data_IF_983800638496
#
_entry.id   IF_983800638496
#
_cell.length_a   1.000
_cell.length_b   1.000
_cell.length_c   1.000
_cell.angle_alpha   90.00
_cell.angle_beta   90.00
_cell.angle_gamma   90.00
#
_symmetry.space_group_name_H-M   'P 1'
#
loop_
_entity.id
_entity.type
_entity.pdbx_description
1 polymer ?
#
# COMPACT_ATOMS: atom_id res chain seq x y z
N UNK A 1 45.05 31.28 -36.44
CA UNK A 1 43.30 31.81 -36.05
C UNK A 1 43.09 31.55 -35.20
N UNK A 2 42.71 32.52 -34.76
CA UNK A 2 42.11 32.54 -32.91
C UNK A 2 40.77 33.00 -33.36
N UNK A 3 39.17 32.40 -32.66
CA UNK A 3 38.14 32.55 -32.70
C UNK A 3 37.95 32.76 -30.90
N UNK A 4 37.54 33.71 -30.20
CA UNK A 4 37.08 34.27 -28.99
C UNK A 4 36.39 33.57 -28.58
N UNK A 5 35.97 32.93 -27.83
CA UNK A 5 34.39 33.07 -26.65
C UNK A 5 34.41 33.64 -25.60
N UNK A 6 33.88 34.79 -26.05
CA UNK A 6 33.34 35.34 -25.02
C UNK A 6 32.38 34.62 -23.61
N UNK A 7 33.24 34.85 -22.27
CA UNK A 7 32.71 34.50 -21.21
C UNK A 7 30.76 35.03 -21.26
N UNK A 8 30.13 34.49 -20.74
CA UNK A 8 28.90 34.66 -20.11
C UNK A 8 29.01 34.47 -18.85
N UNK A 9 28.95 35.84 -17.99
CA UNK A 9 29.22 36.17 -16.83
C UNK A 9 27.49 35.63 -16.30
N UNK A 10 27.47 35.37 -14.70
CA UNK A 10 26.38 35.54 -14.37
C UNK A 10 25.03 36.87 -14.45
N UNK A 11 23.96 36.85 -14.78
CA UNK A 11 22.69 36.95 -15.08
C UNK A 11 21.92 36.24 -13.62
N UNK A 12 22.19 36.92 -12.03
CA UNK A 12 20.82 37.09 -11.44
C UNK A 12 19.42 37.76 -11.66
N UNK A 13 18.71 36.58 -11.44
CA UNK A 13 17.55 37.26 -11.57
C UNK A 13 16.02 36.39 -12.16
N UNK A 14 15.28 35.76 -10.86
CA UNK A 14 13.94 35.33 -10.81
C UNK A 14 13.84 33.39 -11.39
N UNK A 15 14.27 33.02 -10.55
CA UNK A 15 13.64 31.52 -10.56
C UNK A 15 12.08 30.98 -10.60
N UNK A 16 10.90 31.92 -11.50
CA UNK A 16 9.74 31.54 -11.69
C UNK A 16 9.86 32.33 -12.80
N UNK A 17 9.44 31.84 -14.25
CA UNK A 17 8.16 30.70 -14.39
C UNK A 17 8.65 29.29 -15.14
N UNK A 18 8.90 28.46 -14.58
CA UNK A 18 8.41 26.98 -15.50
C UNK A 18 7.21 26.22 -14.99
N UNK A 19 6.53 27.11 -14.07
CA UNK A 19 5.25 26.55 -13.95
C UNK A 19 4.06 27.26 -14.39
N UNK A 20 4.23 27.81 -15.43
CA UNK A 20 3.08 28.29 -16.02
C UNK A 20 2.78 27.63 -17.53
N UNK A 21 3.35 26.42 -17.89
CA UNK A 21 3.25 25.95 -19.16
C UNK A 21 1.67 25.20 -19.11
N UNK A 22 0.90 25.23 -20.48
CA UNK A 22 -0.24 25.25 -20.33
C UNK A 22 -0.73 23.46 -20.81
N UNK A 23 0.48 22.89 -20.16
CA UNK A 23 0.58 20.92 -20.44
C UNK A 23 1.81 20.19 -19.51
N UNK A 24 1.93 21.27 -18.33
CA UNK A 24 2.28 20.73 -17.00
C UNK A 24 1.21 20.86 -16.04
N UNK A 25 -0.28 21.29 -16.11
CA UNK A 25 -1.08 21.01 -15.56
C UNK A 25 -1.35 19.65 -15.84
N UNK A 26 -1.06 19.30 -14.86
CA UNK A 26 -1.48 17.32 -14.85
C UNK A 26 -2.33 17.03 -14.45
N UNK A 27 -3.70 16.94 -15.50
CA UNK A 27 -4.49 16.56 -15.78
C UNK A 27 -4.74 15.31 -16.59
N UNK A 28 -3.62 14.42 -16.01
CA UNK A 28 -3.77 13.36 -16.79
C UNK A 28 -4.09 11.90 -15.35
N UNK A 29 -4.31 12.96 -13.79
CA UNK A 29 -4.33 11.53 -12.92
C UNK A 29 -5.43 11.91 -11.83
N UNK A 30 -6.84 12.02 -12.11
CA UNK A 30 -7.43 12.03 -11.19
C UNK A 30 -7.80 10.57 -11.15
N UNK A 31 -8.39 10.12 -9.93
CA UNK A 31 -8.38 8.93 -9.40
C UNK A 31 -9.76 8.67 -9.33
N UNK A 32 -9.82 6.99 -10.05
CA UNK A 32 -11.00 6.82 -10.56
C UNK A 32 -11.17 5.72 -9.31
N UNK A 33 -10.46 5.20 -8.34
CA UNK A 33 -10.31 4.57 -7.13
C UNK A 33 -12.10 4.18 -6.66
N UNK A 34 -12.57 3.35 -6.62
CA UNK A 34 -14.44 3.48 -5.83
C UNK A 34 -13.82 2.21 -4.43
N UNK A 35 -13.41 2.78 -3.22
CA UNK A 35 -13.69 2.57 -2.25
C UNK A 35 -14.70 2.00 -1.50
N UNK A 36 -14.98 0.56 -0.95
CA UNK A 36 -16.29 -0.01 -0.12
C UNK A 36 -15.83 -0.73 0.78
N UNK A 37 -16.61 -0.53 2.07
CA UNK A 37 -15.93 -1.27 3.21
C UNK A 37 -17.04 -2.42 2.96
N UNK A 38 -16.45 -3.59 3.64
CA UNK A 38 -17.17 -4.51 3.78
C UNK A 38 -16.94 -5.46 4.62
N UNK A 39 -17.97 -5.98 5.40
CA UNK A 39 -17.65 -7.23 6.58
C UNK A 39 -17.77 -8.24 6.61
N UNK A 40 -16.97 -9.15 6.24
CA UNK A 40 -16.69 -10.53 5.73
C UNK A 40 -17.73 -11.48 6.47
N UNK A 41 -18.54 -11.71 6.18
CA UNK A 41 -19.42 -13.15 7.00
C UNK A 41 -18.59 -14.49 6.64
N UNK A 42 -19.09 -15.36 7.73
CA UNK A 42 -18.52 -16.87 7.66
C UNK A 42 -16.83 -16.92 7.85
N UNK A 43 -16.38 -16.19 8.33
CA UNK A 43 -14.98 -16.55 8.03
C UNK A 43 -14.15 -17.00 10.06
N UNK A 44 -15.62 -17.15 10.47
CA UNK A 44 -14.99 -17.59 12.03
C UNK A 44 -14.26 -16.71 12.97
N UNK A 45 -14.19 -15.49 12.54
CA UNK A 45 -13.96 -13.83 12.73
C UNK A 45 -14.80 -12.92 12.87
N UNK A 46 -15.21 -12.74 13.65
CA UNK A 46 -16.56 -11.43 13.83
C UNK A 46 -15.74 -10.29 13.62
N UNK A 47 -16.55 -9.09 13.91
CA UNK A 47 -15.94 -7.70 13.63
C UNK A 47 -14.94 -7.52 12.85
N UNK A 48 -14.54 -7.96 11.64
CA UNK A 48 -13.73 -7.81 10.86
C UNK A 48 -14.03 -6.86 10.16
N UNK A 49 -13.56 -5.47 9.52
CA UNK A 49 -14.00 -4.43 8.63
C UNK A 49 -12.70 -4.78 6.72
N UNK A 50 -12.89 -4.90 5.96
CA UNK A 50 -11.95 -4.92 4.85
C UNK A 50 -12.93 -3.41 3.62
N UNK A 51 -11.67 -2.19 3.88
CA UNK A 51 -11.76 -1.51 2.56
C UNK A 51 -11.59 -2.09 1.49
N UNK A 52 -12.21 -2.25 0.44
CA UNK A 52 -12.09 -3.46 -0.87
C UNK A 52 -11.98 -1.70 -1.93
N UNK A 53 -11.12 -1.98 -2.73
CA UNK A 53 -10.91 -0.45 -3.32
C UNK A 53 -10.84 -0.99 -4.92
N UNK A 54 -12.21 -1.09 -5.68
CA UNK A 54 -11.73 -1.06 -7.23
C UNK A 54 -11.15 0.00 -7.82
N UNK A 55 -9.77 -0.60 -8.68
CA UNK A 55 -8.86 0.51 -9.29
C UNK A 55 -9.22 -0.24 -10.84
N UNK A 56 -9.98 -1.10 -11.10
CA UNK A 56 -9.56 -1.27 -12.58
C UNK A 56 -9.90 -0.22 -13.54
N UNK A 57 -10.66 1.02 -13.29
CA UNK A 57 -10.49 2.13 -14.24
C UNK A 57 -9.41 3.08 -13.95
N UNK A 58 -8.59 3.21 -12.79
CA UNK A 58 -7.99 4.06 -12.46
C UNK A 58 -6.52 3.89 -13.17
N UNK A 59 -5.93 5.05 -13.33
CA UNK A 59 -4.51 4.68 -14.03
C UNK A 59 -3.44 4.93 -13.16
N UNK A 60 -3.70 4.87 -11.71
CA UNK A 60 -2.74 4.78 -10.58
C UNK A 60 -3.12 3.16 -10.26
N UNK A 61 -4.00 2.56 -10.81
CA UNK A 61 -3.88 0.98 -10.78
C UNK A 61 -4.12 0.73 -9.33
N UNK A 62 -4.66 1.54 -8.15
CA UNK A 62 -4.77 0.90 -7.04
C UNK A 62 -3.43 0.52 -6.24
N UNK A 63 -2.24 1.12 -7.05
CA UNK A 63 -0.88 1.15 -5.94
C UNK A 63 -0.51 2.14 -5.40
N UNK A 64 -1.01 2.06 -4.08
CA UNK A 64 -1.13 2.86 -2.78
C UNK A 64 0.67 3.36 -2.63
N UNK A 65 1.62 2.75 -2.71
CA UNK A 65 2.96 2.85 -2.78
C UNK A 65 3.50 4.11 -4.09
N UNK A 66 2.83 3.48 -4.74
CA UNK A 66 3.36 4.19 -6.17
C UNK A 66 2.79 5.24 -6.74
N UNK A 67 1.51 5.27 -6.37
CA UNK A 67 0.14 6.62 -6.63
C UNK A 67 -0.38 7.13 -5.78
N UNK A 68 0.18 8.46 -5.53
CA UNK A 68 0.03 9.60 -4.30
C UNK A 68 -1.93 9.53 -4.44
N UNK A 69 -2.33 9.70 -5.75
CA UNK A 69 -3.45 9.81 -6.19
C UNK A 69 -4.55 8.76 -5.28
N UNK A 70 -3.94 7.17 -5.89
CA UNK A 70 -5.07 6.32 -4.89
C UNK A 70 -4.60 6.42 -3.34
N UNK A 71 -3.48 6.51 -2.37
CA UNK A 71 -2.98 6.72 -1.49
C UNK A 71 -4.16 7.82 -1.03
N UNK A 72 -4.21 9.17 -1.49
CA UNK A 72 -5.45 9.64 -1.35
C UNK A 72 -6.75 9.65 -1.12
N UNK A 73 -7.16 8.64 -2.07
CA UNK A 73 -8.86 8.14 -2.09
C UNK A 73 -8.66 7.51 -0.85
N UNK A 74 -7.66 6.39 -0.59
CA UNK A 74 -7.79 5.38 0.36
C UNK A 74 -7.79 6.53 1.77
N UNK A 75 -6.99 7.44 1.76
CA UNK A 75 -6.58 8.22 3.28
C UNK A 75 -8.19 8.69 3.61
N UNK A 76 -8.74 9.61 2.32
CA UNK A 76 -9.69 10.06 2.55
C UNK A 76 -10.97 9.59 2.73
N UNK A 77 -10.95 7.65 2.28
CA UNK A 77 -12.36 6.82 2.71
C UNK A 77 -12.14 6.62 4.27
N UNK A 78 -10.73 6.54 4.94
CA UNK A 78 -10.43 5.77 6.42
C UNK A 78 -11.12 6.96 6.96
N UNK A 79 -11.03 8.18 6.65
CA UNK A 79 -11.89 9.40 7.69
C UNK A 79 -13.24 9.06 7.70
N UNK A 80 -14.04 8.40 7.02
CA UNK A 80 -15.21 8.26 7.38
C UNK A 80 -15.48 6.59 8.15
N UNK A 81 -14.88 5.94 8.01
CA UNK A 81 -14.51 4.35 8.80
C UNK A 81 -13.27 4.03 9.01
N UNK A 82 -12.89 3.29 10.07
CA UNK A 82 -11.35 2.51 10.27
C UNK A 82 -11.79 1.31 9.32
N UNK A 83 -10.70 0.63 9.24
CA UNK A 83 -10.96 -1.00 8.44
C UNK A 83 -9.71 -1.90 9.06
N UNK A 84 -9.56 -2.80 9.41
CA UNK A 84 -8.54 -4.10 9.66
C UNK A 84 -7.66 -4.26 8.61
N UNK A 85 -8.15 -4.03 7.19
CA UNK A 85 -7.03 -4.45 5.90
C UNK A 85 -7.62 -3.82 4.94
N UNK A 86 -6.21 -2.71 3.61
CA UNK A 86 -7.47 -2.42 3.10
C UNK A 86 -6.81 -3.28 1.58
N UNK A 87 -7.41 -3.71 0.74
CA UNK A 87 -7.31 -4.55 -0.55
C UNK A 87 -7.72 -3.70 -2.04
N UNK A 88 -6.56 -3.48 -2.62
CA UNK A 88 -6.81 -2.98 -3.88
C UNK A 88 -6.91 -3.91 -4.77
N UNK A 89 -7.88 -3.81 -6.28
CA UNK A 89 -7.64 -4.59 -6.92
C UNK A 89 -6.98 -4.13 -8.79
N UNK A 90 -7.13 -4.15 -9.29
CA UNK A 90 -6.86 -3.89 -10.50
C UNK A 90 -6.21 -4.70 -11.52
N UNK A 91 -7.53 -5.01 -12.72
CA UNK A 91 -6.52 -6.05 -13.77
C UNK A 91 -6.67 -7.56 -13.54
N UNK A 92 -7.59 -7.93 -12.42
CA UNK A 92 -7.26 -9.43 -11.58
C UNK A 92 -6.27 -9.54 -11.22
N UNK A 93 -5.93 -8.28 -10.76
CA UNK A 93 -4.58 -8.59 -9.71
C UNK A 93 -4.86 -8.03 -8.28
N UNK A 94 -4.81 -8.62 -7.02
CA UNK A 94 -5.04 -8.08 -5.47
C UNK A 94 -3.72 -7.37 -4.92
N UNK A 95 -3.75 -6.26 -4.26
CA UNK A 95 -3.02 -5.89 -2.98
C UNK A 95 -3.57 -5.74 -2.07
N UNK A 96 -3.25 -6.77 -0.60
CA UNK A 96 -3.37 -6.43 0.41
C UNK A 96 -2.29 -6.00 1.23
N UNK A 97 -3.04 -4.68 1.93
CA UNK A 97 -2.15 -3.91 2.83
C UNK A 97 -2.53 -4.16 3.92
N UNK A 98 -1.60 -4.45 5.30
CA UNK A 98 -2.16 -5.19 6.57
C UNK A 98 -1.13 -4.98 7.55
N UNK A 99 -1.59 -5.32 8.89
CA UNK A 99 -0.25 -5.06 9.84
C UNK A 99 0.27 -3.45 9.71
N UNK A 100 1.73 -3.44 9.64
CA UNK A 100 1.85 -1.69 9.51
C UNK A 100 1.67 -0.86 8.47
N UNK A 101 1.17 -1.76 7.28
CA UNK A 101 1.08 -0.83 6.17
C UNK A 101 -0.72 -0.19 6.42
N UNK A 102 -1.50 -1.19 6.86
CA UNK A 102 -2.88 -0.80 7.41
C UNK A 102 -2.88 0.42 8.43
N UNK A 103 -2.25 0.18 9.49
CA UNK A 103 -1.73 0.71 10.44
C UNK A 103 -1.40 2.62 10.40
N UNK A 104 -0.42 1.99 9.03
CA UNK A 104 -0.47 3.12 8.73
C UNK A 104 -1.10 4.52 8.21
N UNK A 105 -2.35 3.75 6.98
CA UNK A 105 -2.95 4.50 6.61
C UNK A 105 -4.59 4.51 7.37
N UNK A 106 -4.77 3.92 8.45
CA UNK A 106 -5.87 4.02 9.25
C UNK A 106 -5.42 5.33 10.52
N UNK A 107 -4.00 5.33 10.89
CA UNK A 107 -3.39 6.25 11.20
C UNK A 107 -3.32 7.87 10.09
N UNK A 108 -3.00 7.69 9.48
CA UNK A 108 -3.23 8.79 8.52
C UNK A 108 -4.61 9.01 8.16
N UNK A 109 -5.53 8.40 8.02
CA UNK A 109 -6.86 9.08 8.13
C UNK A 109 -6.99 9.55 9.28
N UNK A 110 -6.89 8.96 10.45
CA UNK A 110 -7.05 9.64 11.97
C UNK A 110 -6.97 11.31 12.09
N UNK A 111 -5.43 10.92 11.57
CA UNK A 111 -4.63 12.37 11.64
C UNK A 111 -5.22 13.26 10.70
N UNK A 112 -5.66 13.27 9.42
CA UNK A 112 -6.42 14.06 8.40
C UNK A 112 -7.32 14.60 9.40
N UNK A 113 -8.44 13.94 9.59
CA UNK A 113 -9.36 14.45 10.17
C UNK A 113 -9.33 14.95 11.11
N UNK A 114 -8.12 14.74 12.09
CA UNK A 114 -8.50 15.70 13.51
C UNK A 114 -7.57 17.25 13.15
N UNK A 115 -6.20 17.24 12.02
CA UNK A 115 -5.77 18.10 11.93
C UNK A 115 -6.29 18.98 10.86
N UNK A 116 -7.16 18.78 10.42
CA UNK A 116 -7.94 19.61 9.33
C UNK A 116 -8.68 20.76 9.99
N UNK A 117 -9.32 20.37 11.08
CA UNK A 117 -9.33 21.97 12.37
C UNK A 117 -8.42 22.58 12.83
N UNK A 118 -7.47 22.31 12.58
CA UNK A 118 -6.11 23.24 12.88
C UNK A 118 -5.34 24.09 11.89
N UNK A 119 -4.50 22.89 10.24
CA UNK A 119 -4.33 23.40 9.04
C UNK A 119 -4.00 22.75 8.00
N UNK A 120 -5.08 23.38 7.15
CA UNK A 120 -5.63 22.75 6.14
C UNK A 120 -4.56 21.85 5.18
N UNK A 121 -3.53 22.56 5.20
CA UNK A 121 -2.15 22.11 3.75
C UNK A 121 -1.71 20.82 4.79
N UNK A 122 -1.77 20.69 5.99
CA UNK A 122 -0.92 19.36 6.49
C UNK A 122 -2.08 18.10 6.14
N UNK A 123 -3.55 18.52 7.05
CA UNK A 123 -4.83 17.68 6.21
C UNK A 123 -4.29 17.27 5.06
N UNK A 124 -4.65 18.03 3.74
CA UNK A 124 -4.31 18.00 2.19
C UNK A 124 -3.11 16.78 2.19
N UNK A 125 -2.28 17.05 2.57
CA UNK A 125 -0.69 16.47 2.39
C UNK A 125 -0.66 15.21 3.19
N UNK A 126 -1.18 14.62 3.96
CA UNK A 126 -1.04 13.57 5.06
C UNK A 126 -1.94 12.38 3.92
N UNK A 127 -2.94 13.11 2.50
CA UNK A 127 -3.41 12.15 2.29
C UNK A 127 -2.59 11.15 0.74
N UNK A 128 -1.45 12.06 0.55
CA UNK A 128 -0.75 11.61 -0.61
C UNK A 128 0.68 11.37 -0.27
N UNK A 129 1.43 12.05 1.20
CA UNK A 129 1.94 12.13 1.44
C UNK A 129 2.38 11.54 2.50
N UNK A 130 2.00 10.52 3.51
CA UNK A 130 1.83 10.38 4.92
C UNK A 130 2.89 10.30 5.92
N UNK A 131 4.25 10.03 4.95
CA UNK A 131 4.96 9.90 6.02
C UNK A 131 5.98 11.24 6.06
N UNK A 132 5.78 11.55 4.86
CA UNK A 132 6.68 13.16 4.80
C UNK A 132 5.30 14.09 5.82
N UNK A 133 4.41 14.08 5.91
CA UNK A 133 3.30 14.91 6.93
C UNK A 133 3.42 14.39 8.05
N UNK A 134 4.14 12.82 8.92
CA UNK A 134 4.01 12.87 10.05
C UNK A 134 5.63 13.23 10.38
N UNK A 135 6.46 12.97 9.56
CA UNK A 135 7.92 13.50 9.72
C UNK A 135 7.64 14.92 10.29
N UNK A 136 7.13 15.90 9.16
CA UNK A 136 7.27 17.27 8.83
C UNK A 136 6.09 17.95 10.72
N UNK A 137 5.04 17.06 11.13
CA UNK A 137 3.97 17.13 12.03
C UNK A 137 4.93 17.23 13.09
N UNK A 138 6.05 15.62 13.25
CA UNK A 138 6.54 15.79 14.67
C UNK A 138 7.70 16.49 14.77
N UNK A 139 8.09 17.12 13.79
CA UNK A 139 9.34 18.07 14.00
C UNK A 139 8.68 19.44 14.32
N UNK A 140 7.75 19.90 14.52
CA UNK A 140 6.98 20.49 14.91
C UNK A 140 6.27 20.20 16.10
N UNK A 141 5.87 22.15 16.88
CA UNK A 141 5.17 22.03 18.20
C UNK A 141 4.03 22.58 18.04
N UNK A 142 3.58 21.95 19.22
CA UNK A 142 1.65 21.96 19.24
C UNK A 142 0.94 21.20 19.03
N UNK A 143 -0.33 21.64 17.95
CA UNK A 143 -1.21 20.37 17.58
C UNK A 143 -1.14 19.32 16.69
N UNK A 144 0.08 19.78 15.45
CA UNK A 144 0.69 18.44 14.41
C UNK A 144 1.59 17.65 15.55
N UNK A 145 2.82 17.61 16.39
CA UNK A 145 3.27 16.59 17.24
C UNK A 145 2.50 16.27 18.12
N UNK A 146 1.34 17.06 18.39
CA UNK A 146 0.37 16.45 19.47
C UNK A 146 -0.87 15.02 18.72
N UNK A 147 -0.95 15.04 17.45
CA UNK A 147 -1.85 14.47 16.80
C UNK A 147 -1.24 13.36 16.33
N UNK A 148 -0.15 13.85 15.82
CA UNK A 148 0.66 12.99 15.11
C UNK A 148 1.03 11.29 15.98
N UNK A 149 1.17 12.48 17.37
CA UNK A 149 1.84 11.09 18.17
C UNK A 149 0.16 10.23 18.36
N UNK A 150 -0.98 11.19 18.91
CA UNK A 150 -2.24 10.08 19.53
C UNK A 150 -3.26 9.18 18.52
N UNK A 151 -2.49 9.57 17.30
CA UNK A 151 -2.99 8.69 15.97
C UNK A 151 -2.00 7.47 15.59
N UNK A 152 -0.92 7.44 16.88
CA UNK A 152 0.27 6.71 16.59
C UNK A 152 1.22 6.42 14.76
N UNK A 153 0.56 7.79 13.82
CA UNK A 153 1.25 8.25 12.40
C UNK A 153 2.53 8.20 13.03
N UNK A 154 3.18 9.18 13.82
CA UNK A 154 4.28 9.44 14.15
C UNK A 154 5.34 8.14 14.33
N UNK A 155 5.02 7.28 15.27
CA UNK A 155 5.18 6.19 15.52
C UNK A 155 5.69 4.74 14.35
N UNK A 156 4.64 4.93 13.80
CA UNK A 156 4.58 3.94 12.69
C UNK A 156 5.64 4.20 11.29
N UNK A 157 5.69 5.62 11.55
CA UNK A 157 6.76 6.35 10.38
C UNK A 157 8.28 5.93 10.67
N UNK A 158 7.94 5.97 12.06
CA UNK A 158 9.30 6.10 12.95
C UNK A 158 10.93 5.21 12.50
N UNK A 159 11.89 5.43 11.62
CA UNK A 159 12.77 4.25 11.46
C UNK A 159 12.33 3.86 10.08
N UNK A 160 11.50 4.31 9.15
CA UNK A 160 11.47 4.72 7.37
C UNK A 160 11.71 5.18 7.06
N UNK A 161 12.55 4.94 5.55
CA UNK A 161 13.47 6.10 5.17
C UNK A 161 12.21 6.24 4.18
N UNK A 162 11.70 4.90 3.23
CA UNK A 162 10.96 5.30 1.96
C UNK A 162 9.27 4.57 2.20
N UNK A 163 8.60 5.12 1.21
CA UNK A 163 7.11 4.49 1.44
C UNK A 163 7.24 3.13 1.26
N UNK A 164 8.04 2.43 0.39
CA UNK A 164 7.68 1.10 0.56
C UNK A 164 7.99 0.55 1.48
N UNK A 165 8.72 0.89 2.49
CA UNK A 165 8.59 0.34 3.67
C UNK A 165 7.72 0.46 4.65
N UNK A 166 6.93 0.99 4.55
CA UNK A 166 5.46 1.57 5.64
C UNK A 166 4.18 0.69 4.40
N UNK A 167 3.95 1.73 3.29
CA UNK A 167 3.13 0.81 2.84
C UNK A 167 3.25 -0.64 1.34
N UNK A 168 4.32 -1.49 2.51
CA UNK A 168 4.16 -2.62 1.96
C UNK A 168 3.40 -3.23 1.07
N UNK A 169 2.74 -4.12 -0.17
CA UNK A 169 1.28 -4.51 0.06
C UNK A 169 2.27 -5.76 -0.53
N UNK A 170 0.90 -6.79 0.08
CA UNK A 170 1.27 -8.46 -0.44
C UNK A 170 0.65 -8.73 -1.61
N UNK A 171 0.95 -9.08 -3.10
CA UNK A 171 0.60 -8.96 -4.28
C UNK A 171 -0.16 -10.49 -4.46
N UNK A 172 -1.48 -10.43 -5.40
CA UNK A 172 -1.23 -12.07 -6.03
C UNK A 172 -2.69 -11.71 -6.80
N UNK A 173 -2.82 -12.86 -8.07
CA UNK A 173 -4.36 -12.71 -8.78
C UNK A 173 -5.49 -12.59 -7.56
N UNK A 174 -6.45 -11.95 -8.21
CA UNK A 174 -7.82 -11.99 -7.62
C UNK A 174 -8.56 -13.77 -7.21
N UNK A 175 -8.02 -14.56 -8.46
CA UNK A 175 -8.45 -16.10 -8.34
C UNK A 175 -6.90 -16.88 -7.52
N UNK A 176 -6.90 -15.99 -6.72
CA UNK A 176 -6.29 -17.06 -6.02
C UNK A 176 -7.16 -18.41 -5.43
N UNK A 177 -7.67 -18.54 -5.61
CA UNK A 177 -9.11 -19.86 -5.12
C UNK A 177 -7.98 -20.83 -4.95
N UNK A 178 -7.20 -20.82 -4.28
CA UNK A 178 -6.48 -21.93 -3.82
C UNK A 178 -7.66 -22.47 -2.93
N UNK A 179 -7.79 -23.08 -2.80
CA UNK A 179 -8.31 -24.63 -2.39
C UNK A 179 -7.65 -25.41 -1.49
N UNK A 180 -7.06 -25.31 -0.53
CA UNK A 180 -5.82 -25.99 -0.25
C UNK A 180 -6.06 -26.79 0.74
N UNK A 181 -6.19 -28.24 -0.22
CA UNK A 181 -6.52 -29.76 0.71
C UNK A 181 -5.56 -29.52 1.87
N UNK A 182 -5.75 -30.15 3.23
CA UNK A 182 -4.64 -30.03 3.97
C UNK A 182 -4.48 -31.74 3.71
N UNK A 183 -4.75 -32.68 3.29
CA UNK A 183 -4.33 -33.72 2.54
C UNK A 183 -4.13 -34.09 1.21
N UNK A 184 -3.42 -34.80 0.98
CA UNK A 184 -3.49 -35.16 -0.60
C UNK A 184 -4.34 -35.83 -0.73
N UNK A 185 -4.10 -35.64 -2.32
CA UNK A 185 -5.63 -37.02 -2.93
C UNK A 185 -5.79 -38.40 -2.26
N UNK A 186 -6.49 -39.14 -2.82
CA UNK A 186 -6.94 -39.92 -2.41
C UNK A 186 -6.22 -41.46 -3.23
N UNK A 187 -5.02 -42.19 -2.94
CA UNK A 187 -4.76 -42.78 -3.94
C UNK A 187 -3.55 -42.05 -4.59
N UNK A 188 -2.81 -41.12 -4.36
CA UNK A 188 -1.97 -40.49 -4.41
C UNK A 188 -0.58 -41.17 -4.44
N UNK A 189 0.30 -41.11 -4.87
CA UNK A 189 1.73 -42.04 -4.80
C UNK A 189 2.86 -40.67 -4.60
N UNK A 190 3.36 -40.82 -3.62
CA UNK A 190 4.67 -39.78 -3.23
C UNK A 190 5.74 -40.14 -4.09
N UNK A 191 5.81 -39.17 -4.65
CA UNK A 191 7.15 -39.62 -5.82
C UNK A 191 8.11 -38.92 -5.46
N UNK A 192 8.69 -37.73 -4.80
CA UNK A 192 9.53 -37.18 -3.83
C UNK A 192 9.33 -36.00 -2.79
N UNK A 193 10.62 -35.77 -1.96
CA UNK A 193 10.48 -34.75 -1.14
C UNK A 193 11.62 -34.08 -0.93
N UNK A 194 11.84 -32.89 -0.43
CA UNK A 194 12.62 -32.25 -0.46
C UNK A 194 12.93 -30.83 0.53
N UNK A 195 13.35 -30.33 1.34
CA UNK A 195 13.32 -29.13 2.10
C UNK A 195 14.14 -28.23 0.70
N UNK A 196 12.93 -26.81 1.07
CA UNK A 196 13.57 -25.67 0.91
C UNK A 196 14.29 -24.54 1.36
N UNK A 197 15.16 -23.62 0.99
CA UNK A 197 15.81 -22.71 2.35
C UNK A 197 14.89 -21.82 2.99
N UNK A 198 13.65 -22.00 2.77
CA UNK A 198 12.66 -21.12 3.90
C UNK A 198 12.60 -22.28 4.78
N UNK A 199 12.83 -23.36 4.95
CA UNK A 199 12.84 -24.75 6.22
C UNK A 199 11.43 -25.19 5.39
N UNK A 200 10.42 -25.25 4.75
CA UNK A 200 9.01 -25.57 4.07
C UNK A 200 9.93 -27.46 3.45
N UNK A 201 9.05 -27.83 3.99
CA UNK A 201 8.74 -29.38 3.21
C UNK A 201 8.06 -29.38 2.23
N UNK A 202 8.91 -29.95 0.77
CA UNK A 202 7.55 -29.99 -0.54
C UNK A 202 8.10 -31.22 -0.46
N UNK A 203 6.47 -31.97 -0.81
CA UNK A 203 6.28 -33.46 -1.39
C UNK A 203 5.24 -33.14 -2.56
N UNK A 204 6.00 -34.29 -3.30
CA UNK A 204 5.70 -34.34 -4.66
C UNK A 204 4.74 -35.41 -4.78
N UNK A 205 3.48 -35.52 -5.06
CA UNK A 205 2.63 -36.89 -5.48
C UNK A 205 2.32 -37.00 -7.03
N UNK A 206 2.10 -37.66 -7.24
CA UNK A 206 1.62 -38.70 -8.63
C UNK A 206 0.34 -39.02 -8.03
N UNK A 207 -0.69 -39.01 -8.71
CA UNK A 207 -2.40 -39.16 -8.71
C UNK A 207 -2.72 -39.44 -10.10
N UNK A 208 -4.20 -39.23 -10.12
CA UNK A 208 -5.32 -39.84 -11.24
C UNK A 208 -5.37 -38.34 -12.02
N UNK A 209 -5.12 -37.45 -11.55
CA UNK A 209 -5.13 -36.18 -12.37
C UNK A 209 -4.20 -35.79 -13.08
N UNK A 210 -4.79 -34.90 -14.37
CA UNK A 210 -3.70 -34.64 -15.42
C UNK A 210 -2.50 -33.71 -14.76
N UNK A 211 -2.15 -33.44 -14.02
CA UNK A 211 -0.76 -32.60 -13.10
C UNK A 211 -0.29 -33.32 -11.93
N UNK A 212 0.63 -33.06 -11.71
CA UNK A 212 1.28 -33.80 -9.69
C UNK A 212 0.66 -32.58 -9.30
N UNK A 213 0.74 -33.07 -8.42
CA UNK A 213 0.37 -32.19 -6.54
C UNK A 213 1.04 -32.28 -5.92
N UNK A 214 1.59 -30.44 -5.72
CA UNK A 214 2.66 -29.94 -4.68
C UNK A 214 1.75 -30.09 -3.40
N UNK A 215 2.23 -30.95 -2.82
CA UNK A 215 2.21 -30.48 -0.78
C UNK A 215 3.19 -29.64 -0.35
N UNK A 216 2.89 -28.66 0.50
CA UNK A 216 3.84 -27.65 0.90
C UNK A 216 3.59 -27.85 2.39
N UNK A 217 4.03 -28.29 3.57
CA UNK A 217 4.16 -28.46 5.08
C UNK A 217 5.39 -27.07 5.58
N UNK A 218 4.84 -25.59 5.62
CA UNK A 218 5.07 -24.26 6.46
C UNK A 218 6.20 -24.74 7.54
N UNK A 219 7.00 -24.01 8.02
CA UNK A 219 7.93 -24.12 9.25
C UNK A 219 7.01 -24.09 10.44
N UNK A 220 5.88 -23.12 10.50
CA UNK A 220 4.91 -22.64 11.38
C UNK A 220 4.33 -23.81 11.69
N UNK A 221 3.85 -25.29 11.05
CA UNK A 221 2.70 -26.15 11.31
C UNK A 221 3.73 -27.92 12.12
N UNK A 222 5.02 -27.25 12.44
CA UNK A 222 5.96 -27.90 13.83
C UNK A 222 5.75 -27.40 14.91
N UNK A 223 4.94 -26.76 14.94
CA UNK A 223 5.03 -25.88 16.77
C UNK A 223 4.19 -27.11 17.49
#
# INVERSE_FOLDING_TARGET
MSFDLPSLSRLGGDDAPLRSLPWIDGDGDSCRCDPSFREPAGTGVDDRVVLAVDADDCPGRGDLAASPACLATVVEALTERDADVVRTRHAGRERTYAGRAAACLIAAGRFRERIEFHETRLAERVTREPIAAAREASGREGPPKRIAAETGLAEIVAGSEEAGDVLRAHAGPTVAATRVASAPPPGAALVDRWEIETGATVRLYEGAGALRTYHLTPPSTRL
#
